data_IF_018322260130
#
_entry.id   IF_018322260130
#
_cell.length_a   1.000
_cell.length_b   1.000
_cell.length_c   1.000
_cell.angle_alpha   90.00
_cell.angle_beta   90.00
_cell.angle_gamma   90.00
#
_symmetry.space_group_name_H-M   'P 1'
#
loop_
_entity.id
_entity.type
_entity.pdbx_description
1 polymer ?
#
# COMPACT_ATOMS: atom_id res chain seq x y z
N UNK A 1 21.98 -17.62 32.18
CA UNK A 1 21.16 -16.90 33.12
C UNK A 1 20.95 -15.62 31.74
N UNK A 2 22.08 -15.02 31.47
CA UNK A 2 21.26 -13.76 30.03
C UNK A 2 21.27 -14.40 28.92
N UNK A 3 21.38 -15.57 28.54
CA UNK A 3 21.26 -16.46 27.19
C UNK A 3 19.99 -17.03 27.26
N UNK A 4 19.08 -17.28 28.40
CA UNK A 4 17.83 -17.77 28.27
C UNK A 4 17.11 -17.13 28.71
N UNK A 5 17.37 -15.97 29.50
CA UNK A 5 16.09 -14.40 28.91
C UNK A 5 16.05 -14.05 27.39
N UNK A 6 17.50 -13.73 26.97
CA UNK A 6 17.26 -13.59 25.42
C UNK A 6 16.72 -14.32 24.20
N UNK A 7 16.49 -15.62 24.94
CA UNK A 7 15.70 -16.56 23.84
C UNK A 7 14.29 -16.66 24.22
N UNK A 8 13.80 -16.31 25.47
CA UNK A 8 12.72 -16.06 26.29
C UNK A 8 11.76 -15.02 25.88
N UNK A 9 12.85 -13.92 25.98
CA UNK A 9 12.33 -12.76 25.22
C UNK A 9 11.75 -12.66 24.14
N UNK A 10 12.81 -13.14 22.95
CA UNK A 10 12.90 -13.53 21.60
C UNK A 10 10.95 -14.19 21.62
N UNK A 11 10.65 -15.40 22.31
CA UNK A 11 9.60 -16.13 22.32
C UNK A 11 8.47 -15.38 23.00
N UNK A 12 8.67 -14.67 23.95
CA UNK A 12 8.02 -13.93 24.22
C UNK A 12 7.85 -12.70 23.08
N UNK A 13 8.06 -12.20 22.43
CA UNK A 13 8.01 -11.03 21.48
C UNK A 13 7.21 -11.86 20.56
N UNK A 14 7.58 -13.24 19.99
CA UNK A 14 6.24 -13.80 18.80
C UNK A 14 5.32 -14.49 19.79
N UNK A 15 5.18 -14.97 20.62
CA UNK A 15 4.04 -15.00 21.24
C UNK A 15 3.30 -13.79 21.80
N UNK A 16 3.77 -12.44 21.90
CA UNK A 16 3.48 -11.34 21.73
C UNK A 16 2.35 -10.46 20.73
N UNK A 17 2.93 -11.03 19.46
CA UNK A 17 2.83 -10.79 17.79
C UNK A 17 1.71 -11.63 17.53
N UNK A 18 1.67 -13.05 17.86
CA UNK A 18 0.64 -13.75 17.77
C UNK A 18 -1.06 -13.68 18.16
N UNK A 19 -0.86 -13.05 18.88
CA UNK A 19 -2.59 -12.38 19.35
C UNK A 19 -3.26 -11.66 18.78
N UNK A 20 -2.82 -11.25 17.34
CA UNK A 20 -3.52 -10.28 16.63
C UNK A 20 -5.22 -10.94 16.36
N UNK A 21 -5.42 -9.30 17.05
CA UNK A 21 -7.15 -9.26 16.88
C UNK A 21 -6.71 -9.04 15.55
N UNK A 22 -7.97 -9.90 14.53
CA UNK A 22 -7.90 -9.53 13.22
C UNK A 22 -9.19 -8.38 13.08
N UNK A 23 -9.04 -7.11 13.08
CA UNK A 23 -9.53 -6.11 12.76
C UNK A 23 -10.05 -6.44 11.27
N UNK A 24 -11.04 -5.97 10.87
CA UNK A 24 -11.53 -5.91 9.27
C UNK A 24 -10.58 -5.25 8.52
N UNK A 25 -10.14 -3.95 9.44
CA UNK A 25 -9.33 -2.84 8.93
C UNK A 25 -7.98 -2.58 8.78
N UNK A 26 -7.07 -4.42 8.79
CA UNK A 26 -5.61 -4.38 8.72
C UNK A 26 -5.23 -4.37 7.54
N UNK A 27 -3.91 -3.98 7.23
CA UNK A 27 -3.08 -4.09 5.90
C UNK A 27 -3.39 -2.80 5.53
N UNK A 28 -1.92 -2.86 4.35
CA UNK A 28 -1.80 -1.55 3.62
C UNK A 28 -3.47 -0.75 2.27
N UNK A 29 -3.65 -0.01 2.50
CA UNK A 29 -4.36 0.40 1.67
C UNK A 29 -3.81 1.35 0.70
N UNK A 30 -4.58 1.46 -0.74
CA UNK A 30 -3.90 1.96 -1.50
C UNK A 30 -4.44 3.63 -1.85
N UNK A 31 -3.54 4.16 -2.33
CA UNK A 31 -3.88 5.45 -1.99
C UNK A 31 -3.56 6.43 -3.69
N UNK A 32 -4.50 7.03 -3.78
CA UNK A 32 -4.28 8.09 -5.24
C UNK A 32 -4.42 9.67 -4.56
N UNK A 33 -3.22 10.25 -4.80
CA UNK A 33 -2.81 11.76 -4.85
C UNK A 33 -3.15 12.70 -6.39
N UNK A 34 -3.81 13.54 -6.13
CA UNK A 34 -4.09 14.39 -7.67
C UNK A 34 -3.63 15.73 -7.76
N UNK A 35 -2.63 16.37 -7.64
CA UNK A 35 -2.83 17.36 -7.70
C UNK A 35 -2.92 18.70 -8.84
N UNK A 36 -4.16 19.32 -8.91
CA UNK A 36 -4.76 20.05 -9.68
C UNK A 36 -3.60 21.23 -10.41
N UNK A 37 -3.31 21.24 -11.26
CA UNK A 37 -2.73 22.31 -11.62
C UNK A 37 -3.69 23.21 -12.89
N UNK A 38 -3.72 24.32 -12.70
CA UNK A 38 -4.60 25.32 -13.70
C UNK A 38 -5.95 25.26 -12.81
N UNK A 39 -6.14 24.84 -11.91
CA UNK A 39 -7.14 24.76 -10.91
C UNK A 39 -8.69 25.94 -11.25
N UNK A 40 -9.62 25.71 -11.65
CA UNK A 40 -11.23 26.17 -12.12
C UNK A 40 -10.99 26.92 -10.43
N UNK A 41 -11.53 28.34 -10.89
CA UNK A 41 -11.37 29.90 -10.05
C UNK A 41 -12.80 29.65 -8.92
N UNK A 42 -12.97 29.47 -7.62
CA UNK A 42 -14.15 29.11 -6.68
C UNK A 42 -13.94 27.57 -6.46
N UNK A 43 -14.92 27.47 -6.07
CA UNK A 43 -15.56 26.04 -5.93
C UNK A 43 -16.09 24.94 -6.57
N UNK A 44 -14.88 24.30 -6.89
CA UNK A 44 -15.09 23.15 -7.35
C UNK A 44 -15.15 21.72 -7.15
N UNK A 45 -15.36 20.42 -7.79
CA UNK A 45 -15.10 19.04 -7.02
C UNK A 45 -14.62 18.16 -8.19
N UNK A 46 -13.85 17.32 -7.64
CA UNK A 46 -13.60 16.33 -8.51
C UNK A 46 -13.51 15.08 -8.39
N UNK A 47 -13.85 14.10 -9.14
CA UNK A 47 -14.23 12.59 -9.33
C UNK A 47 -13.59 11.85 -10.03
N UNK A 48 -13.14 10.33 -9.84
CA UNK A 48 -12.96 9.48 -10.79
C UNK A 48 -14.44 9.02 -11.39
N UNK A 49 -14.10 9.08 -12.72
CA UNK A 49 -15.03 8.61 -13.49
C UNK A 49 -14.73 7.24 -13.63
N UNK A 50 -15.16 5.85 -13.52
CA UNK A 50 -15.69 4.82 -13.54
C UNK A 50 -16.64 3.79 -14.66
N UNK A 51 -16.29 2.87 -15.46
CA UNK A 51 -17.12 2.16 -16.18
C UNK A 51 -18.03 1.66 -15.83
N UNK A 52 -19.66 2.17 -16.10
CA UNK A 52 -20.37 2.15 -15.32
C UNK A 52 -21.17 0.52 -14.86
N UNK A 53 -20.13 -0.45 -15.84
CA UNK A 53 -20.51 -2.06 -14.78
C UNK A 53 -19.86 -2.10 -13.41
N UNK A 54 -19.14 -1.21 -13.43
CA UNK A 54 -17.90 -1.37 -11.84
C UNK A 54 -19.19 -0.95 -10.76
N UNK A 55 -19.98 0.18 -11.17
CA UNK A 55 -20.87 0.74 -10.26
C UNK A 55 -21.36 -0.22 -9.00
N UNK A 56 -21.30 0.21 -7.89
CA UNK A 56 -21.47 -0.43 -6.43
C UNK A 56 -22.73 0.62 -5.64
N UNK A 57 -23.27 0.15 -4.87
CA UNK A 57 -24.03 0.79 -3.76
C UNK A 57 -23.95 1.28 -2.70
N UNK A 58 -22.13 1.35 -2.41
CA UNK A 58 -21.61 1.75 -1.19
C UNK A 58 -21.92 3.66 -1.27
N UNK A 59 -22.14 3.86 -0.36
CA UNK A 59 -22.50 5.50 0.40
C UNK A 59 -21.15 5.89 0.65
N UNK A 60 -19.99 6.34 -0.34
CA UNK A 60 -18.83 7.34 -0.07
C UNK A 60 -19.20 8.70 0.43
N UNK A 61 -20.14 8.97 0.36
CA UNK A 61 -20.58 10.92 0.62
C UNK A 61 -20.64 10.44 2.09
N UNK A 62 -21.49 9.58 2.67
CA UNK A 62 -21.41 9.66 4.69
C UNK A 62 -22.12 10.96 4.97
N UNK A 63 -23.09 11.35 4.07
CA UNK A 63 -24.33 12.50 4.03
C UNK A 63 -23.24 13.39 4.33
N UNK A 64 -21.87 13.67 3.46
CA UNK A 64 -21.05 15.38 4.21
C UNK A 64 -22.12 16.27 3.11
N UNK A 65 -22.02 17.72 3.32
CA UNK A 65 -22.93 18.32 2.98
C UNK A 65 -22.23 19.15 1.59
N UNK A 66 -22.53 18.48 0.57
CA UNK A 66 -22.13 19.18 -0.74
C UNK A 66 -22.83 19.39 -1.49
N UNK A 67 -22.64 20.57 -2.44
CA UNK A 67 -23.31 21.30 -3.40
C UNK A 67 -23.75 20.48 -4.43
N UNK A 68 -25.53 20.57 -4.77
CA UNK A 68 -26.34 19.55 -5.16
C UNK A 68 -25.83 19.96 -6.91
N UNK A 69 -25.65 20.96 -7.12
CA UNK A 69 -25.56 21.68 -9.00
C UNK A 69 -23.77 21.11 -9.04
N UNK A 70 -23.07 20.86 -8.21
CA UNK A 70 -21.67 20.54 -8.56
C UNK A 70 -22.04 18.73 -8.74
N UNK A 71 -22.72 18.45 -7.67
CA UNK A 71 -22.76 17.02 -7.82
C UNK A 71 -23.24 16.55 -9.27
N UNK A 72 -24.43 17.05 -9.58
CA UNK A 72 -25.10 16.77 -10.84
C UNK A 72 -24.33 16.92 -11.85
N UNK A 73 -23.38 18.10 -11.86
CA UNK A 73 -22.57 17.95 -12.54
C UNK A 73 -21.29 16.77 -12.99
N UNK A 74 -21.13 16.09 -11.85
CA UNK A 74 -20.18 14.76 -12.14
C UNK A 74 -21.30 13.61 -12.49
N UNK A 75 -22.66 13.71 -12.37
CA UNK A 75 -23.29 13.11 -13.04
C UNK A 75 -23.86 13.18 -14.54
N UNK A 76 -23.32 14.25 -15.10
CA UNK A 76 -23.64 14.19 -16.35
C UNK A 76 -23.27 12.86 -17.16
N UNK A 77 -21.90 12.29 -16.57
CA UNK A 77 -21.26 11.44 -18.01
C UNK A 77 -21.89 10.27 -18.10
N UNK A 78 -23.19 10.21 -16.44
CA UNK A 78 -23.94 8.70 -16.45
C UNK A 78 -24.91 8.33 -18.16
N UNK A 79 -24.71 7.45 -18.71
CA UNK A 79 -25.24 7.64 -20.08
C UNK A 79 -24.17 7.17 -21.50
N UNK A 80 -23.00 7.70 -21.18
CA UNK A 80 -21.99 7.30 -21.88
C UNK A 80 -20.51 6.12 -21.31
N UNK A 81 -21.13 5.43 -20.76
CA UNK A 81 -20.68 4.48 -19.86
C UNK A 81 -19.71 4.72 -19.00
N UNK A 82 -19.92 5.71 -18.18
CA UNK A 82 -18.95 6.20 -17.11
C UNK A 82 -20.10 6.74 -16.12
N UNK A 83 -19.09 6.61 -14.25
CA UNK A 83 -20.36 6.88 -13.41
C UNK A 83 -19.41 7.49 -12.39
N UNK A 84 -19.25 8.86 -11.91
CA UNK A 84 -18.77 8.81 -10.41
C UNK A 84 -18.34 7.98 -9.67
N UNK A 85 -16.94 8.07 -9.32
CA UNK A 85 -16.91 6.48 -8.17
C UNK A 85 -17.34 7.15 -6.79
N UNK A 86 -16.62 8.47 -6.40
CA UNK A 86 -16.68 8.75 -5.10
C UNK A 86 -18.27 9.60 -5.08
N UNK A 87 -18.92 10.18 -5.68
CA UNK A 87 -20.17 10.65 -5.10
C UNK A 87 -21.68 9.94 -5.84
N UNK A 88 -21.06 9.16 -6.95
CA UNK A 88 -21.91 8.17 -7.09
C UNK A 88 -21.65 6.47 -6.55
N UNK A 89 -20.62 6.23 -5.73
CA UNK A 89 -20.54 4.98 -4.99
C UNK A 89 -19.73 3.92 -5.49
N UNK A 90 -19.34 2.85 -4.91
CA UNK A 90 -18.16 1.88 -5.27
C UNK A 90 -19.11 0.28 -4.34
N UNK A 91 -18.32 -0.93 -4.94
CA UNK A 91 -18.62 -1.71 -4.60
C UNK A 91 -17.99 -2.00 -3.07
N UNK A 92 -17.44 -1.07 -2.80
CA UNK A 92 -16.31 -1.36 -1.80
C UNK A 92 -16.20 0.17 -0.98
N UNK A 93 -15.91 0.36 0.04
CA UNK A 93 -15.68 2.04 0.46
C UNK A 93 -14.66 2.42 0.16
N UNK A 94 -14.88 3.79 -0.21
CA UNK A 94 -14.08 4.82 -1.19
C UNK A 94 -13.99 5.86 -0.07
N UNK A 95 -12.41 6.33 0.51
CA UNK A 95 -12.51 7.51 1.33
C UNK A 95 -11.68 8.22 0.62
N UNK A 96 -11.73 9.42 0.70
CA UNK A 96 -11.81 11.28 0.23
C UNK A 96 -12.41 12.09 0.47
N UNK A 97 -12.19 13.04 -0.36
CA UNK A 97 -12.91 14.04 -0.15
C UNK A 97 -12.99 14.54 -2.57
N UNK A 98 -14.49 15.43 -2.65
CA UNK A 98 -14.50 15.67 -3.70
C UNK A 98 -13.67 17.22 -4.07
N UNK A 99 -13.15 17.97 -2.26
CA UNK A 99 -13.39 19.17 -2.35
C UNK A 99 -11.18 19.14 -2.04
N UNK A 100 -10.75 19.45 -2.68
CA UNK A 100 -9.02 19.75 -2.84
C UNK A 100 -8.55 19.70 -0.92
N UNK A 101 -7.24 19.46 -0.36
CA UNK A 101 -6.79 19.98 0.43
C UNK A 101 -6.42 21.21 0.60
N UNK A 102 -5.92 21.82 1.58
CA UNK A 102 -4.75 22.83 1.98
C UNK A 102 -3.73 23.03 0.62
N UNK A 103 -3.22 22.11 0.34
CA UNK A 103 -2.26 22.13 -0.82
C UNK A 103 -2.77 22.38 -2.30
N UNK A 104 -3.82 21.94 -2.50
CA UNK A 104 -4.92 21.93 -3.52
C UNK A 104 -4.80 20.28 -4.05
N UNK A 105 -4.49 19.62 -3.62
CA UNK A 105 -4.39 18.11 -3.78
C UNK A 105 -5.79 17.39 -3.05
N UNK A 106 -6.32 16.39 -4.26
CA UNK A 106 -7.63 15.58 -4.05
C UNK A 106 -6.59 13.99 -3.75
N UNK A 107 -7.78 13.39 -2.76
CA UNK A 107 -6.54 12.63 -2.36
C UNK A 107 -7.83 10.90 -1.90
N UNK A 108 -7.80 10.12 -2.73
CA UNK A 108 -8.71 8.84 -2.50
C UNK A 108 -7.75 7.86 -2.44
N UNK A 109 -8.83 7.22 -1.60
CA UNK A 109 -7.87 5.68 -0.64
C UNK A 109 -9.16 4.90 -0.36
N UNK A 110 -8.53 3.06 -0.46
CA UNK A 110 -9.09 1.97 0.79
C UNK A 110 -9.34 1.37 -0.56
N UNK A 111 -10.52 0.05 -0.02
CA UNK A 111 -10.74 -0.66 -1.29
C UNK A 111 -11.57 -0.33 -2.37
N UNK A 112 -12.08 0.29 -2.24
CA UNK A 112 -12.82 1.24 -3.59
C UNK A 112 -12.34 1.45 -4.29
N UNK A 113 -11.26 1.88 -4.18
CA UNK A 113 -10.23 2.95 -5.11
C UNK A 113 -9.83 2.15 -6.58
N UNK A 114 -10.75 2.75 -7.49
CA UNK A 114 -10.68 2.20 -8.59
C UNK A 114 -9.11 2.07 -9.26
N UNK A 115 -8.69 1.05 -9.92
CA UNK A 115 -7.45 0.93 -10.91
C UNK A 115 -7.84 1.43 -12.02
N UNK A 116 -8.54 1.09 -13.07
CA UNK A 116 -8.98 2.18 -14.01
C UNK A 116 -10.30 3.61 -14.22
N UNK A 117 -9.52 4.75 -14.29
CA UNK A 117 -10.49 5.71 -14.24
C UNK A 117 -10.09 7.00 -15.16
N UNK A 118 -10.97 7.84 -14.88
CA UNK A 118 -10.88 9.31 -16.06
C UNK A 118 -10.79 10.35 -14.88
N UNK A 119 -10.76 11.36 -15.02
CA UNK A 119 -10.72 12.76 -14.19
C UNK A 119 -11.92 13.51 -14.13
N UNK A 120 -12.83 13.73 -13.87
CA UNK A 120 -13.68 14.54 -13.87
C UNK A 120 -13.86 15.66 -12.78
N UNK A 121 -14.30 17.25 -13.38
CA UNK A 121 -14.37 18.28 -12.36
C UNK A 121 -15.43 18.81 -12.82
N UNK A 122 -16.53 19.53 -11.75
CA UNK A 122 -17.49 20.11 -12.28
C UNK A 122 -17.26 21.35 -11.25
N UNK A 123 -17.50 22.04 -11.90
CA UNK A 123 -17.67 23.36 -11.45
C UNK A 123 -18.97 24.32 -11.76
N UNK A 124 -19.11 25.85 -11.15
CA UNK A 124 -20.36 26.80 -11.56
C UNK A 124 -20.80 27.06 -12.90
N UNK A 125 -19.81 26.90 -13.50
CA UNK A 125 -19.43 27.18 -15.24
C UNK A 125 -20.21 25.95 -15.96
N UNK A 126 -19.52 24.97 -15.30
CA UNK A 126 -19.80 23.81 -16.31
C UNK A 126 -19.56 22.62 -15.93
N UNK A 127 -18.70 21.00 -16.72
CA UNK A 127 -18.49 20.20 -15.86
C UNK A 127 -17.14 19.35 -17.07
N UNK A 128 -16.44 19.01 -16.81
CA UNK A 128 -15.20 18.18 -18.11
C UNK A 128 -15.12 16.96 -17.46
N UNK A 129 -14.32 16.25 -18.19
CA UNK A 129 -13.71 15.01 -18.06
C UNK A 129 -12.57 14.69 -19.19
N UNK A 130 -11.43 14.46 -18.35
CA UNK A 130 -10.13 13.71 -19.68
C UNK A 130 -10.75 12.77 -20.48
N UNK A 131 -10.10 13.01 -21.66
CA UNK A 131 -11.02 12.39 -22.64
C UNK A 131 -10.48 10.47 -22.38
N UNK A 132 -8.74 10.39 -21.88
CA UNK A 132 -7.77 8.96 -21.85
C UNK A 132 -8.18 8.63 -20.40
N UNK A 133 -8.45 7.30 -19.70
CA UNK A 133 -8.73 6.72 -19.09
C UNK A 133 -7.14 6.61 -18.45
N UNK A 134 -6.86 6.57 -16.94
CA UNK A 134 -5.72 6.44 -16.30
C UNK A 134 -5.70 5.13 -15.72
N UNK A 135 -4.85 4.12 -16.06
CA UNK A 135 -4.87 2.70 -15.27
C UNK A 135 -3.20 2.83 -14.61
N UNK A 136 -3.94 2.70 -12.89
CA UNK A 136 -2.87 2.59 -11.86
C UNK A 136 -2.25 1.23 -12.08
N UNK A 137 -0.72 1.50 -12.47
CA UNK A 137 0.17 0.14 -12.04
C UNK A 137 1.01 0.02 -10.03
N UNK A 138 0.83 0.99 -9.58
CA UNK A 138 1.11 1.02 -8.06
C UNK A 138 0.12 1.18 -7.26
N UNK A 139 0.48 0.72 -6.00
CA UNK A 139 -0.19 0.46 -4.82
C UNK A 139 -0.48 2.05 -4.32
N UNK A 140 0.51 3.09 -4.73
CA UNK A 140 0.58 4.60 -4.58
C UNK A 140 0.72 5.18 -5.80
N UNK A 141 0.20 6.12 -5.71
CA UNK A 141 -0.23 7.07 -7.26
C UNK A 141 -0.26 8.21 -7.13
N UNK A 142 0.29 9.33 -7.65
CA UNK A 142 0.38 10.50 -7.44
C UNK A 142 0.54 11.42 -8.83
N UNK A 143 -0.77 12.06 -9.27
CA UNK A 143 -0.77 12.48 -10.73
C UNK A 143 -0.74 14.33 -10.33
N UNK A 144 -0.39 14.68 -11.73
CA UNK A 144 -1.40 16.11 -11.83
C UNK A 144 -2.00 15.81 -13.06
N UNK A 145 -2.96 16.63 -12.65
CA UNK A 145 -3.89 17.00 -13.72
C UNK A 145 -4.01 18.33 -13.88
N UNK A 146 -3.76 18.84 -15.16
CA UNK A 146 -3.64 20.21 -15.88
C UNK A 146 -5.02 20.04 -16.21
N UNK A 147 -5.79 21.64 -15.71
CA UNK A 147 -7.45 21.70 -15.51
C UNK A 147 -7.72 22.34 -17.06
N UNK A 148 -6.59 22.92 -17.37
CA UNK A 148 -6.64 24.01 -19.31
C UNK A 148 -6.67 22.67 -19.96
N UNK A 149 -5.38 22.38 -19.83
CA UNK A 149 -5.17 20.77 -21.22
C UNK A 149 -6.05 19.83 -20.99
N UNK A 150 -6.95 19.64 -19.71
CA UNK A 150 -7.30 18.52 -19.60
C UNK A 150 -7.06 17.30 -19.74
N UNK A 151 -5.45 17.06 -19.21
CA UNK A 151 -4.49 16.17 -19.45
C UNK A 151 -3.84 15.88 -17.84
N UNK A 152 -3.46 14.42 -18.08
CA UNK A 152 -2.79 13.63 -16.77
C UNK A 152 -1.62 13.10 -17.01
N UNK A 153 -0.80 13.82 -15.89
CA UNK A 153 0.59 13.10 -16.06
C UNK A 153 1.10 12.95 -14.59
N UNK A 154 1.90 11.68 -14.62
CA UNK A 154 2.45 10.66 -13.62
C UNK A 154 3.54 11.81 -13.16
N UNK A 155 3.29 12.23 -11.31
CA UNK A 155 4.25 12.82 -10.57
C UNK A 155 5.17 11.98 -10.18
N UNK A 156 5.18 10.80 -9.66
CA UNK A 156 6.24 9.85 -9.55
C UNK A 156 6.06 8.74 -10.94
N UNK A 157 7.21 8.74 -11.15
CA UNK A 157 7.73 7.74 -12.16
C UNK A 157 6.91 6.12 -12.11
N UNK A 158 7.09 5.40 -12.38
CA UNK A 158 6.65 3.88 -12.69
C UNK A 158 8.00 3.01 -11.76
N UNK A 159 8.69 3.44 -11.85
CA UNK A 159 9.99 3.00 -11.31
C UNK A 159 10.52 3.30 -9.56
N UNK A 160 9.73 4.59 -9.57
CA UNK A 160 10.54 4.92 -8.06
C UNK A 160 9.45 4.49 -7.48
N UNK A 161 8.11 4.46 -7.91
CA UNK A 161 6.80 4.05 -7.11
C UNK A 161 6.74 2.57 -6.68
N UNK A 162 7.52 1.39 -7.96
CA UNK A 162 7.77 0.52 -7.48
C UNK A 162 9.10 0.20 -6.47
N UNK A 163 10.49 0.87 -6.23
CA UNK A 163 11.19 1.02 -5.28
C UNK A 163 10.39 1.82 -3.81
N UNK A 164 10.12 3.03 -4.16
CA UNK A 164 9.00 3.28 -2.97
C UNK A 164 8.41 1.69 -2.14
N UNK A 165 7.65 1.16 -2.94
CA UNK A 165 7.02 0.09 -2.24
C UNK A 165 7.79 -0.93 -1.82
N UNK A 166 8.83 -1.18 -2.70
CA UNK A 166 9.94 -1.93 -2.32
C UNK A 166 10.85 -1.66 -0.85
N UNK A 167 10.98 -0.51 -0.80
CA UNK A 167 11.10 0.08 0.87
C UNK A 167 10.63 0.09 1.55
N UNK A 168 9.46 0.15 1.39
CA UNK A 168 8.13 0.62 2.77
C UNK A 168 7.91 -0.76 3.65
N UNK A 169 8.45 -1.93 2.74
CA UNK A 169 8.25 -3.51 3.01
C UNK A 169 9.74 -3.92 3.56
N UNK A 170 10.39 -3.52 2.63
CA UNK A 170 12.59 -3.88 3.28
C UNK A 170 12.53 -3.13 4.47
N UNK A 171 12.29 -1.88 4.91
CA UNK A 171 13.18 -1.28 5.78
C UNK A 171 12.33 -1.50 7.31
N UNK A 172 10.79 -1.72 7.19
CA UNK A 172 10.30 -2.32 8.89
C UNK A 172 10.66 -4.03 8.57
N UNK A 173 11.19 -4.28 7.68
CA UNK A 173 11.84 -6.04 8.07
C UNK A 173 12.84 -6.37 8.41
N UNK A 174 14.40 -5.34 8.00
CA UNK A 174 15.79 -5.21 8.61
C UNK A 174 15.49 -4.11 9.63
N UNK A 175 14.47 -3.54 10.25
CA UNK A 175 14.14 -3.33 11.74
C UNK A 175 13.95 -4.65 13.09
N UNK A 176 12.67 -4.93 12.39
CA UNK A 176 11.96 -6.21 12.83
C UNK A 176 13.34 -7.35 13.46
N UNK A 177 13.40 -7.70 11.94
CA UNK A 177 14.60 -9.01 12.01
C UNK A 177 15.76 -8.45 12.69
N UNK A 178 16.52 -7.18 12.46
CA UNK A 178 17.64 -7.11 13.27
C UNK A 178 17.68 -6.98 14.30
N UNK A 179 16.23 -6.39 15.11
CA UNK A 179 16.22 -6.35 16.42
C UNK A 179 16.06 -8.05 17.09
N UNK A 180 15.87 -9.30 16.33
CA UNK A 180 15.65 -10.68 16.52
C UNK A 180 16.90 -10.97 16.36
N UNK A 181 17.49 -10.58 15.48
CA UNK A 181 19.47 -11.35 14.76
C UNK A 181 20.04 -10.88 16.38
N UNK A 182 19.91 -9.74 16.91
CA UNK A 182 20.51 -9.68 18.54
C UNK A 182 20.31 -10.55 19.61
N UNK A 183 19.14 -10.49 19.70
CA UNK A 183 18.00 -11.08 20.76
C UNK A 183 18.55 -13.07 20.76
N UNK A 184 18.93 -12.98 19.29
CA UNK A 184 19.38 -14.59 18.86
C UNK A 184 20.89 -14.58 19.33
N UNK A 185 21.53 -13.29 19.65
CA UNK A 185 22.62 -13.13 20.18
C UNK A 185 23.44 -13.20 19.07
N UNK A 186 23.06 -12.79 17.38
CA UNK A 186 24.30 -12.97 16.53
C UNK A 186 24.63 -11.46 16.41
N UNK A 187 25.89 -10.92 16.21
CA UNK A 187 26.65 -9.66 16.10
C UNK A 187 26.36 -9.00 14.76
N UNK A 188 25.85 -7.87 14.58
CA UNK A 188 25.18 -6.98 12.99
C UNK A 188 26.72 -7.14 12.36
N UNK A 189 27.67 -6.57 13.12
CA UNK A 189 29.03 -6.40 12.49
C UNK A 189 29.78 -7.71 11.94
N UNK A 190 29.52 -8.89 12.52
CA UNK A 190 30.29 -9.96 11.19
C UNK A 190 28.75 -10.34 10.54
N UNK A 191 27.38 -10.24 10.44
CA UNK A 191 26.94 -10.90 9.96
C UNK A 191 25.95 -9.73 8.71
N UNK A 192 26.13 -8.12 8.79
CA UNK A 192 25.29 -7.15 8.23
C UNK A 192 25.49 -7.53 7.25
N UNK A 193 26.14 -7.62 5.80
CA UNK A 193 26.32 -7.84 4.91
C UNK A 193 25.45 -9.22 4.38
N UNK A 194 24.98 -10.39 4.73
CA UNK A 194 24.56 -11.61 4.66
C UNK A 194 22.98 -11.31 4.82
N UNK A 195 22.84 -10.69 6.25
CA UNK A 195 21.56 -10.09 6.75
C UNK A 195 20.92 -9.42 5.69
N UNK A 196 21.42 -8.62 5.15
CA UNK A 196 20.80 -7.41 4.30
C UNK A 196 20.70 -8.14 2.92
N UNK A 197 21.55 -8.94 2.05
CA UNK A 197 21.34 -9.12 0.84
C UNK A 197 20.70 -10.50 0.96
N UNK A 198 20.22 -11.43 2.06
CA UNK A 198 19.09 -12.33 2.54
C UNK A 198 17.81 -11.71 2.06
N UNK A 199 17.44 -10.80 2.83
CA UNK A 199 16.14 -9.86 3.65
C UNK A 199 16.44 -9.32 1.99
N UNK A 200 17.04 -8.62 0.77
CA UNK A 200 16.89 -7.49 0.12
C UNK A 200 16.11 -9.02 -0.98
N UNK A 201 17.31 -9.93 -1.04
CA UNK A 201 16.84 -11.00 -2.45
C UNK A 201 15.47 -11.32 -2.28
N UNK A 202 14.69 -11.94 -1.17
CA UNK A 202 13.56 -12.25 -0.75
C UNK A 202 12.71 -11.36 -0.93
N UNK A 203 12.56 -10.08 -0.51
CA UNK A 203 12.06 -8.92 -1.07
C UNK A 203 12.23 -8.40 -2.09
N UNK A 204 12.73 -8.82 -3.08
CA UNK A 204 12.87 -8.56 -4.34
C UNK A 204 12.03 -9.63 -4.93
N UNK A 205 12.65 -11.04 -4.28
CA UNK A 205 12.04 -12.19 -4.99
C UNK A 205 10.15 -11.93 -4.90
N UNK A 206 9.64 -11.45 -4.01
CA UNK A 206 8.25 -11.19 -3.48
C UNK A 206 7.56 -10.24 -4.49
N UNK A 207 8.28 -9.03 -4.55
CA UNK A 207 8.02 -8.26 -5.22
C UNK A 207 7.85 -8.14 -7.05
N UNK A 208 8.59 -9.29 -6.87
CA UNK A 208 8.96 -9.70 -8.19
C UNK A 208 7.68 -10.36 -8.99
N UNK A 209 7.39 -11.57 -8.11
CA UNK A 209 6.05 -12.83 -8.14
C UNK A 209 5.02 -11.75 -8.33
N UNK A 210 4.70 -10.86 -7.00
CA UNK A 210 3.44 -10.13 -6.80
C UNK A 210 3.15 -9.43 -8.25
N UNK A 211 4.35 -8.53 -8.60
CA UNK A 211 4.24 -7.52 -9.75
C UNK A 211 3.79 -6.22 -9.62
N UNK A 212 2.72 -6.51 -10.74
CA UNK A 212 1.69 -4.95 -10.80
C UNK A 212 0.66 -5.89 -10.08
N UNK A 213 0.43 -7.13 -9.72
CA UNK A 213 -0.87 -7.31 -9.24
C UNK A 213 -1.16 -7.37 -7.89
N UNK A 214 -0.36 -6.55 -7.00
CA UNK A 214 -0.63 -6.22 -5.86
C UNK A 214 -1.70 -5.05 -5.79
N UNK A 215 -1.78 -4.45 -6.87
CA UNK A 215 -3.10 -3.34 -6.48
C UNK A 215 -4.52 -3.96 -7.03
N UNK A 216 -4.16 -5.17 -7.41
CA UNK A 216 -5.59 -6.14 -7.74
C UNK A 216 -6.08 -6.59 -6.52
N UNK A 217 -4.71 -7.14 -5.87
CA UNK A 217 -4.96 -8.52 -4.73
C UNK A 217 -5.75 -8.06 -3.96
N UNK A 218 -4.75 -6.26 -3.42
CA UNK A 218 -4.99 -5.35 -2.29
C UNK A 218 -6.68 -4.88 -2.06
N UNK A 219 -7.65 -5.12 -3.33
CA UNK A 219 -8.59 -4.86 -3.60
C UNK A 219 -9.98 -6.23 -2.66
N UNK A 220 -9.41 -7.03 -2.18
CA UNK A 220 -9.61 -8.30 -1.48
C UNK A 220 -8.78 -8.68 -0.49
N UNK A 221 -9.03 -8.52 0.92
CA UNK A 221 -8.26 -9.12 2.05
C UNK A 221 -7.99 -10.45 2.05
N UNK A 222 -8.95 -11.35 2.03
CA UNK A 222 -8.72 -12.69 1.79
C UNK A 222 -7.81 -13.33 0.50
N UNK A 223 -8.57 -12.79 -0.37
CA UNK A 223 -7.36 -12.89 -1.89
C UNK A 223 -6.17 -12.30 -1.82
N UNK A 224 -6.22 -11.40 -0.99
CA UNK A 224 -4.85 -10.87 -0.44
C UNK A 224 -3.42 -12.22 0.45
N UNK A 225 -4.67 -12.32 1.05
CA UNK A 225 -3.94 -13.77 2.35
C UNK A 225 -3.61 -14.93 1.43
N UNK A 226 -4.35 -15.50 0.42
CA UNK A 226 -4.37 -16.73 -0.46
C UNK A 226 -3.24 -16.53 -1.11
N UNK A 227 -2.75 -15.27 -1.74
CA UNK A 227 -1.26 -15.16 -2.46
C UNK A 227 -0.03 -14.58 -1.57
N UNK A 228 -0.32 -14.33 -0.85
CA UNK A 228 0.71 -13.61 -0.02
C UNK A 228 1.38 -14.85 1.13
N UNK A 229 0.01 -15.79 1.66
CA UNK A 229 0.88 -16.77 2.69
C UNK A 229 1.40 -18.04 2.25
N UNK A 230 1.38 -18.49 0.50
CA UNK A 230 2.07 -19.06 0.41
C UNK A 230 3.73 -18.85 0.03
N UNK A 231 3.77 -17.54 -0.75
CA UNK A 231 4.89 -17.16 -1.04
C UNK A 231 5.32 -16.36 0.03
N UNK A 232 4.82 -16.29 1.47
CA UNK A 232 5.69 -16.49 2.85
C UNK A 232 6.29 -17.26 3.19
N UNK A 233 5.63 -18.34 2.64
CA UNK A 233 6.05 -19.76 3.22
C UNK A 233 7.20 -20.40 2.37
N UNK A 234 7.57 -19.83 0.99
CA UNK A 234 8.43 -19.76 0.51
C UNK A 234 9.83 -19.07 0.82
N UNK A 235 9.32 -17.96 1.29
CA UNK A 235 10.29 -16.89 1.88
C UNK A 235 11.26 -18.11 2.84
N UNK A 236 10.04 -17.80 4.01
CA UNK A 236 10.43 -18.74 5.10
C UNK A 236 12.09 -19.81 5.18
N UNK A 237 11.22 -20.70 4.24
CA UNK A 237 12.46 -21.63 4.12
C UNK A 237 13.38 -21.36 2.83
N UNK A 238 13.76 -20.50 2.29
CA UNK A 238 14.24 -20.22 1.60
C UNK A 238 15.46 -19.24 2.57
N UNK A 239 14.95 -18.81 3.13
CA UNK A 239 15.73 -17.65 4.26
C UNK A 239 16.11 -18.88 5.52
N UNK A 240 15.66 -19.86 5.66
CA UNK A 240 16.13 -20.25 7.09
C UNK A 240 17.15 -21.60 6.64
N UNK A 241 16.93 -21.53 5.23
CA UNK A 241 18.26 -22.50 4.18
C UNK A 241 19.32 -21.59 4.70
N UNK A 242 19.41 -20.57 4.09
CA UNK A 242 20.46 -19.26 3.82
C UNK A 242 21.10 -18.70 4.91
N UNK A 243 20.27 -18.79 5.93
CA UNK A 243 20.91 -18.94 7.04
C UNK A 243 21.66 -19.50 8.00
N UNK A 244 21.13 -20.55 7.98
CA UNK A 244 21.56 -21.92 8.66
C UNK A 244 23.12 -22.10 8.08
N UNK A 245 23.10 -21.78 7.08
CA UNK A 245 24.45 -21.88 5.84
C UNK A 245 25.36 -20.33 6.16
N UNK A 246 24.64 -19.77 5.99
CA UNK A 246 25.80 -18.21 5.59
C UNK A 246 25.74 -17.22 7.36
N UNK A 247 24.65 -17.69 8.30
CA UNK A 247 25.61 -16.71 9.16
C UNK A 247 26.64 -17.34 10.01
N UNK A 248 27.14 -16.25 10.51
CA UNK A 248 28.52 -16.48 11.62
C UNK A 248 28.19 -16.29 12.97
N UNK A 249 29.45 -16.68 13.59
CA UNK A 249 29.05 -16.46 15.50
C UNK A 249 28.94 -17.71 15.81
N UNK A 250 29.94 -19.24 15.17
CA UNK A 250 29.59 -20.35 16.82
C UNK A 250 28.48 -20.86 16.80
N UNK A 251 27.32 -20.23 16.91
CA UNK A 251 26.03 -20.60 16.64
C UNK A 251 25.84 -21.72 15.57
N UNK A 252 25.16 -22.58 16.72
CA UNK A 252 24.33 -24.69 16.02
C UNK A 252 23.42 -23.75 14.59
N UNK A 253 23.53 -24.74 13.55
CA UNK A 253 22.87 -24.82 12.69
C UNK A 253 21.20 -24.69 12.77
N UNK A 254 20.61 -25.34 13.88
CA UNK A 254 19.61 -25.26 14.53
C UNK A 254 18.60 -24.01 15.11
N UNK A 255 20.01 -23.07 15.74
CA UNK A 255 20.06 -21.86 16.03
C UNK A 255 20.14 -20.44 15.03
N UNK A 256 20.71 -20.85 13.84
CA UNK A 256 19.74 -19.93 12.98
C UNK A 256 18.78 -20.39 12.13
N UNK A 257 18.37 -21.36 11.90
CA UNK A 257 16.96 -22.35 11.58
C UNK A 257 16.28 -21.57 12.21
N UNK A 258 16.19 -21.35 13.86
CA UNK A 258 15.22 -21.06 14.59
C UNK A 258 15.03 -19.56 14.74
N UNK A 259 16.22 -18.73 14.44
CA UNK A 259 16.25 -17.15 14.28
C UNK A 259 15.51 -16.41 12.96
N UNK A 260 15.95 -17.63 11.96
CA UNK A 260 14.97 -17.28 10.01
C UNK A 260 13.46 -17.09 10.83
N UNK A 261 13.07 -17.96 11.20
CA UNK A 261 11.38 -18.83 11.41
C UNK A 261 11.26 -17.59 12.47
N UNK A 262 12.10 -17.26 13.70
CA UNK A 262 10.97 -16.63 14.47
C UNK A 262 11.11 -14.64 13.93
N UNK A 263 12.14 -14.62 13.20
CA UNK A 263 12.10 -13.08 12.60
C UNK A 263 11.15 -12.72 11.03
N UNK A 264 11.30 -13.82 10.42
CA UNK A 264 10.34 -13.89 9.71
C UNK A 264 8.87 -13.81 10.19
N UNK A 265 8.35 -14.74 11.17
CA UNK A 265 7.13 -14.66 11.37
C UNK A 265 6.87 -13.75 12.11
N UNK A 266 7.77 -12.71 13.14
CA UNK A 266 7.67 -11.24 13.59
C UNK A 266 7.48 -10.12 12.40
N UNK A 267 8.21 -10.21 11.44
CA UNK A 267 8.17 -9.27 10.42
C UNK A 267 6.77 -9.44 9.59
N UNK A 268 6.72 -10.71 9.14
CA UNK A 268 5.19 -10.73 8.76
C UNK A 268 4.41 -10.36 9.70
N UNK A 269 3.77 -10.89 10.91
CA UNK A 269 3.47 -10.44 11.80
C UNK A 269 3.13 -8.57 11.86
N UNK A 270 4.25 -8.44 11.79
CA UNK A 270 4.40 -6.55 12.42
C UNK A 270 3.80 -5.83 11.05
N UNK A 271 4.05 -6.64 9.80
CA UNK A 271 3.89 -5.97 8.14
C UNK A 271 1.89 -5.77 8.33
N UNK A 272 1.06 -6.35 9.40
CA UNK A 272 0.13 -6.28 9.65
C UNK A 272 -0.80 -4.89 10.56
N UNK A 273 0.48 -4.54 10.71
CA UNK A 273 0.47 -3.62 11.99
C UNK A 273 0.91 -2.09 11.43
N UNK A 274 0.57 -1.59 10.14
CA UNK A 274 0.68 -0.54 9.01
C UNK A 274 1.89 -0.23 9.28
N UNK A 275 2.41 -0.22 7.41
CA UNK A 275 3.63 0.39 6.75
C UNK A 275 3.36 1.71 6.59
N UNK A 276 2.53 2.72 6.85
CA UNK A 276 2.05 4.19 6.75
C UNK A 276 3.23 4.94 6.99
N UNK A 277 3.61 4.86 8.26
CA UNK A 277 3.98 6.07 8.72
C UNK A 277 5.53 5.71 7.52
N UNK A 278 6.06 5.06 7.53
CA UNK A 278 7.60 4.85 6.58
C UNK A 278 7.57 4.99 5.24
N UNK A 279 6.21 4.45 4.67
CA UNK A 279 5.61 5.29 3.33
C UNK A 279 5.36 6.16 3.34
N UNK A 280 4.56 7.05 4.27
CA UNK A 280 4.14 8.63 4.19
C UNK A 280 5.77 9.43 4.06
N UNK A 281 7.11 9.01 4.62
CA UNK A 281 7.94 9.44 4.98
C UNK A 281 8.32 9.39 3.23
N UNK A 282 8.52 8.51 2.80
CA UNK A 282 9.33 7.55 1.51
C UNK A 282 8.36 8.55 0.53
N UNK A 283 7.00 8.94 0.67
CA UNK A 283 6.22 9.64 -0.64
C UNK A 283 6.56 10.73 -1.32
N UNK A 284 7.16 11.71 -0.07
CA UNK A 284 7.92 13.11 0.23
C UNK A 284 9.30 13.00 -0.75
N UNK A 285 10.01 12.08 -1.56
CA UNK A 285 10.75 11.70 -2.36
C UNK A 285 10.57 11.90 -3.96
#
# INVERSE_FOLDING_TARGET
>A
MKRICSLACALLLCLALLPVRASADMGPKPELTILVKNAPDGLYYLDLLIPEETRGSYDNLHGKPYDQALLAGLHVWEGEGWYPAFAGGTRAPLFGDLTPDANGAHRFTYHGLPKTFRIAVSTAEGSQATEESFTRTAFYTNLVYDCQTNSVTRATSGWLARLIQLLATLIPTLIVEGIVLLLFGFRLRENALVFLLVNLATQLGLHLVIGSGFVTLASSFPFYLLVLLPAEAVIFAVEAVAYAFLLKGGHTRGRRVLYALAANAASFAAGFFSLQPVLSLLKQL
#
